data_IF_879270284862
#
_entry.id   IF_879270284862
#
_cell.length_a   1.000
_cell.length_b   1.000
_cell.length_c   1.000
_cell.angle_alpha   90.00
_cell.angle_beta   90.00
_cell.angle_gamma   90.00
#
_symmetry.space_group_name_H-M   'P 1'
#
loop_
_entity.id
_entity.type
_entity.pdbx_description
1 polymer ?
#
# COMPACT_ATOMS: atom_id res chain seq x y z
N UNK A 1 31.69 -16.18 31.77
CA UNK A 1 29.97 -16.21 31.69
C UNK A 1 29.68 -15.17 32.36
N UNK A 2 28.68 -14.12 31.77
CA UNK A 2 28.13 -12.87 32.17
C UNK A 2 26.65 -13.26 33.57
N UNK A 3 27.43 -12.41 34.67
CA UNK A 3 26.32 -12.72 35.95
C UNK A 3 24.91 -12.30 35.67
N UNK A 4 24.20 -12.84 36.63
CA UNK A 4 22.39 -12.61 36.40
C UNK A 4 21.99 -11.25 36.18
N UNK A 5 23.14 -10.34 36.72
CA UNK A 5 23.16 -8.66 36.77
C UNK A 5 23.57 -8.27 36.03
N UNK A 6 24.38 -8.76 34.64
CA UNK A 6 25.22 -8.40 33.67
C UNK A 6 24.01 -8.59 32.75
N UNK A 7 23.61 -9.83 32.56
CA UNK A 7 22.76 -10.11 31.78
C UNK A 7 21.15 -9.02 31.67
N UNK A 8 20.44 -8.66 32.60
CA UNK A 8 19.82 -8.07 33.18
C UNK A 8 20.04 -6.61 32.39
N UNK A 9 21.46 -6.29 33.04
CA UNK A 9 21.40 -4.68 32.14
C UNK A 9 21.99 -4.65 30.70
N UNK A 10 22.24 -5.83 30.08
CA UNK A 10 22.13 -5.56 28.74
C UNK A 10 20.81 -6.17 28.04
N UNK A 11 19.96 -6.43 28.99
CA UNK A 11 18.29 -6.50 27.87
C UNK A 11 17.85 -5.45 28.07
N UNK A 12 18.10 -4.42 29.53
CA UNK A 12 17.69 -2.86 29.75
C UNK A 12 18.10 -2.15 28.50
N UNK A 13 19.16 -2.27 28.50
CA UNK A 13 19.80 -1.47 27.32
C UNK A 13 19.05 -1.70 26.09
N UNK A 14 19.50 -3.10 25.67
CA UNK A 14 18.48 -3.39 24.22
C UNK A 14 17.10 -3.40 24.03
N UNK A 15 16.43 -3.13 25.19
CA UNK A 15 15.03 -2.83 25.10
C UNK A 15 14.51 -1.19 25.20
N UNK A 16 15.26 -0.79 25.82
CA UNK A 16 15.45 1.06 25.55
C UNK A 16 15.97 1.09 23.98
N UNK A 17 17.25 0.62 23.72
CA UNK A 17 17.58 0.61 22.31
C UNK A 17 15.70 0.92 21.71
N UNK A 18 15.17 -0.60 21.79
CA UNK A 18 14.26 -0.53 20.66
C UNK A 18 12.89 0.04 21.06
N UNK A 19 13.29 0.82 22.21
CA UNK A 19 11.98 1.67 22.63
C UNK A 19 11.90 3.15 22.04
N UNK A 20 13.62 3.61 21.62
CA UNK A 20 13.86 4.99 21.66
C UNK A 20 14.67 5.54 20.10
N UNK A 21 15.09 4.25 19.31
CA UNK A 21 15.31 4.65 17.75
C UNK A 21 14.54 3.88 17.01
N UNK A 22 14.75 2.70 16.78
CA UNK A 22 14.31 1.73 15.51
C UNK A 22 13.75 0.63 16.50
N UNK A 23 12.22 0.33 16.62
CA UNK A 23 11.62 -0.66 17.51
C UNK A 23 11.40 -1.35 16.37
N UNK A 24 11.89 -3.04 16.44
CA UNK A 24 11.84 -3.88 15.32
C UNK A 24 10.65 -3.99 14.73
N UNK A 25 9.84 -3.28 15.34
CA UNK A 25 8.11 -3.49 14.70
C UNK A 25 7.71 -2.17 13.42
N UNK A 26 9.14 -1.49 13.87
CA UNK A 26 8.72 0.10 12.66
C UNK A 26 9.52 -0.98 11.32
N UNK A 27 10.46 -1.49 11.62
CA UNK A 27 11.05 -2.36 10.17
C UNK A 27 10.04 -3.62 10.04
N UNK A 28 9.63 -4.31 11.02
CA UNK A 28 8.46 -5.48 10.65
C UNK A 28 7.19 -4.42 9.69
N UNK A 29 6.76 -3.69 9.98
CA UNK A 29 5.28 -3.10 9.47
C UNK A 29 5.77 -2.62 8.27
N UNK A 30 7.08 -1.21 8.00
CA UNK A 30 7.75 -1.30 6.92
C UNK A 30 7.67 -2.61 5.71
N UNK A 31 8.63 -3.27 5.94
CA UNK A 31 8.55 -4.71 4.98
C UNK A 31 7.16 -5.15 5.00
N UNK A 32 6.23 -5.23 5.81
CA UNK A 32 4.57 -5.53 5.71
C UNK A 32 4.11 -4.83 4.76
N UNK A 33 4.70 -3.26 4.77
CA UNK A 33 4.59 -2.26 3.26
C UNK A 33 4.57 -2.83 2.39
N UNK A 34 5.92 -3.10 2.24
CA UNK A 34 6.26 -2.94 1.14
C UNK A 34 5.93 -4.57 0.28
N UNK A 35 5.31 -5.84 1.16
CA UNK A 35 4.80 -7.02 0.79
C UNK A 35 3.42 -6.61 0.09
N UNK A 36 2.60 -5.91 1.18
CA UNK A 36 1.10 -5.35 0.80
C UNK A 36 0.86 -4.65 -0.57
N UNK A 37 2.14 -3.62 -0.76
CA UNK A 37 2.30 -2.73 -2.22
C UNK A 37 2.89 -3.81 -3.46
N UNK A 38 3.30 -5.38 -3.25
CA UNK A 38 3.28 -5.83 -4.24
C UNK A 38 2.38 -6.80 -4.76
N UNK A 39 1.38 -7.32 -3.64
CA UNK A 39 0.26 -7.61 -3.35
C UNK A 39 -0.65 -6.56 -3.93
N UNK A 40 -1.32 -5.51 -3.94
CA UNK A 40 -2.08 -4.69 -3.95
C UNK A 40 -1.72 -4.20 -5.45
N UNK A 41 -0.58 -4.03 -5.53
CA UNK A 41 -0.01 -2.99 -7.26
C UNK A 41 0.37 -3.89 -7.67
N UNK A 42 1.21 -4.90 -7.82
CA UNK A 42 2.50 -5.91 -8.29
C UNK A 42 1.26 -6.39 -9.57
N UNK A 43 2.08 -7.25 -10.64
CA UNK A 43 2.23 -8.02 -11.96
C UNK A 43 2.18 -9.07 -11.58
N UNK A 44 1.31 -9.74 -11.81
CA UNK A 44 1.75 -11.29 -12.07
C UNK A 44 0.46 -12.23 -11.47
N UNK A 45 0.67 -13.64 -11.00
CA UNK A 45 0.01 -14.15 -10.15
C UNK A 45 -1.16 -13.87 -8.80
N UNK A 46 0.56 -13.03 -8.14
CA UNK A 46 -0.28 -12.51 -6.54
C UNK A 46 0.07 -11.37 -7.20
N UNK A 47 -0.11 -10.40 -7.74
CA UNK A 47 -0.49 -8.88 -8.19
C UNK A 47 -1.88 -8.85 -8.20
N UNK A 48 -2.83 -7.51 -7.53
CA UNK A 48 -4.47 -7.37 -7.86
C UNK A 48 -5.16 -8.04 -6.97
N UNK A 49 -4.85 -8.66 -5.61
CA UNK A 49 -5.88 -9.20 -4.60
C UNK A 49 -5.87 -8.64 -3.08
N UNK A 50 -7.18 -8.86 -2.83
CA UNK A 50 -7.45 -8.48 -1.56
C UNK A 50 -7.22 -9.43 -0.36
N UNK A 51 -7.20 -8.59 0.98
CA UNK A 51 -6.24 -9.41 2.09
C UNK A 51 -7.18 -10.88 2.08
N UNK A 52 -8.29 -11.48 1.27
CA UNK A 52 -9.12 -12.93 1.52
C UNK A 52 -8.06 -13.47 0.57
N UNK A 53 -7.29 -12.94 -0.76
CA UNK A 53 -6.32 -13.63 -1.57
C UNK A 53 -7.47 -13.39 -2.66
N UNK A 54 -8.58 -12.83 -2.42
CA UNK A 54 -9.28 -13.13 -4.16
C UNK A 54 -8.34 -12.40 -5.19
N UNK A 55 -8.56 -12.48 -6.52
CA UNK A 55 -8.29 -11.45 -7.52
C UNK A 55 -8.92 -10.31 -7.29
N UNK A 56 -8.79 -9.52 -7.19
CA UNK A 56 -9.53 -8.29 -7.62
C UNK A 56 -9.49 -8.24 -9.11
N UNK A 57 -10.94 -8.09 -9.56
CA UNK A 57 -11.09 -8.46 -10.72
C UNK A 57 -10.33 -7.50 -11.84
N UNK A 58 -9.90 -8.10 -12.31
CA UNK A 58 -9.04 -7.26 -14.12
C UNK A 58 -10.09 -6.16 -15.09
N UNK A 59 -11.16 -6.39 -14.81
CA UNK A 59 -12.44 -5.50 -15.06
C UNK A 59 -13.33 -6.04 -14.25
N UNK A 60 -14.83 -5.23 -14.41
CA UNK A 60 -15.14 -4.52 -15.14
C UNK A 60 -15.09 -2.61 -14.72
N UNK A 61 -13.95 -2.18 -14.68
CA UNK A 61 -14.53 -0.91 -14.44
C UNK A 61 -16.22 -0.36 -15.42
N UNK A 62 -16.69 0.66 -15.23
CA UNK A 62 -18.42 1.09 -15.40
C UNK A 62 -18.18 0.90 -16.57
N UNK A 63 -19.19 0.45 -17.71
CA UNK A 63 -19.36 1.05 -18.77
C UNK A 63 -20.07 2.20 -19.39
N UNK A 64 -20.81 2.60 -18.16
CA UNK A 64 -21.88 3.92 -18.20
C UNK A 64 -21.23 5.06 -18.03
N UNK A 65 -21.47 5.36 -19.43
CA UNK A 65 -21.27 6.59 -20.00
C UNK A 65 -20.82 7.79 -18.60
N UNK A 66 -19.27 8.27 -18.51
CA UNK A 66 -18.83 9.52 -17.67
C UNK A 66 -18.55 10.34 -18.74
N UNK A 67 -18.07 11.76 -18.06
CA UNK A 67 -17.67 12.58 -18.08
C UNK A 67 -16.18 12.60 -17.01
N UNK A 68 -15.31 13.24 -18.00
CA UNK A 68 -13.42 13.27 -16.80
C UNK A 68 -12.94 14.63 -17.31
N UNK A 69 -12.53 15.37 -16.11
CA UNK A 69 -12.29 16.31 -16.18
C UNK A 69 -10.84 16.13 -17.04
N UNK A 70 -10.35 16.82 -17.80
CA UNK A 70 -8.89 16.34 -19.01
C UNK A 70 -7.83 16.81 -17.64
N UNK A 71 -7.81 17.21 -16.96
CA UNK A 71 -7.08 17.84 -15.61
C UNK A 71 -6.56 16.37 -15.02
N UNK A 72 -7.38 15.52 -14.85
CA UNK A 72 -8.00 14.22 -14.22
C UNK A 72 -7.21 12.78 -15.20
N UNK A 73 -6.50 13.26 -16.17
CA UNK A 73 -5.98 12.45 -17.20
C UNK A 73 -4.28 12.98 -17.51
N UNK A 74 -3.43 12.28 -16.79
CA UNK A 74 -1.63 12.33 -17.31
C UNK A 74 -1.76 12.50 -18.72
N UNK A 75 -2.43 12.62 -19.55
CA UNK A 75 -2.89 12.22 -21.06
C UNK A 75 -4.28 12.03 -22.09
N UNK A 76 -4.95 13.23 -22.54
CA UNK A 76 -5.82 12.95 -23.22
C UNK A 76 -5.51 12.39 -24.19
N UNK A 77 -6.21 11.02 -24.27
CA UNK A 77 -6.28 10.47 -26.07
C UNK A 77 -6.29 11.30 -26.88
N UNK A 78 -5.60 10.47 -28.18
CA UNK A 78 -5.34 11.53 -29.26
C UNK A 78 -7.09 11.29 -30.25
N UNK A 79 -7.90 10.35 -29.74
CA UNK A 79 -9.04 10.49 -30.52
C UNK A 79 -10.05 11.24 -30.40
N UNK A 80 -9.57 12.17 -28.67
CA UNK A 80 -11.03 12.80 -28.16
C UNK A 80 -10.54 14.15 -28.77
N UNK A 81 -11.31 14.90 -29.75
CA UNK A 81 -11.34 16.30 -30.29
C UNK A 81 -10.92 16.98 -28.77
N UNK A 82 -9.71 18.00 -29.00
CA UNK A 82 -9.83 19.41 -28.22
C UNK A 82 -10.90 20.34 -28.44
N UNK A 83 -11.84 20.97 -27.56
CA UNK A 83 -12.11 21.86 -28.01
C UNK A 83 -11.52 23.15 -29.29
N UNK A 84 -12.58 24.02 -29.78
CA UNK A 84 -11.79 24.69 -30.52
C UNK A 84 -10.69 25.59 -30.03
N UNK A 85 -9.69 26.23 -30.55
CA UNK A 85 -8.56 26.88 -29.76
C UNK A 85 -9.27 28.13 -28.77
N UNK A 86 -9.27 28.01 -27.57
CA UNK A 86 -9.26 29.14 -26.48
C UNK A 86 -10.84 28.95 -26.14
N UNK A 87 -11.73 27.87 -26.28
CA UNK A 87 -12.88 27.23 -25.69
C UNK A 87 -11.92 26.51 -24.08
N UNK A 88 -12.62 26.78 -23.27
CA UNK A 88 -12.19 25.68 -21.92
C UNK A 88 -12.84 24.43 -21.79
N UNK A 89 -12.17 23.22 -22.17
CA UNK A 89 -13.03 22.00 -22.37
C UNK A 89 -13.36 21.90 -20.90
N UNK A 90 -14.27 21.40 -20.11
CA UNK A 90 -14.90 21.51 -19.17
C UNK A 90 -14.91 19.98 -18.73
N UNK A 91 -14.87 19.29 -19.72
CA UNK A 91 -14.83 17.65 -19.76
C UNK A 91 -14.55 17.19 -20.76
N UNK A 92 -14.42 15.59 -20.47
CA UNK A 92 -14.05 14.80 -21.80
C UNK A 92 -15.04 13.71 -21.68
N UNK A 93 -16.32 12.93 -22.70
CA UNK A 93 -17.21 12.41 -22.85
C UNK A 93 -16.61 11.08 -22.73
N UNK A 94 -16.86 9.66 -21.99
CA UNK A 94 -16.49 8.66 -22.84
C UNK A 94 -18.14 7.70 -22.61
N UNK A 95 -18.43 7.53 -24.15
CA UNK A 95 -19.77 6.82 -23.68
C UNK A 95 -19.38 5.18 -22.94
N UNK A 96 -18.24 4.01 -23.38
CA UNK A 96 -18.21 3.29 -22.72
C UNK A 96 -17.41 3.36 -21.42
N UNK A 97 -17.88 4.16 -21.00
CA UNK A 97 -17.37 4.47 -19.50
C UNK A 97 -15.59 4.52 -18.49
N UNK A 98 -15.82 4.09 -17.49
CA UNK A 98 -14.35 3.95 -17.44
C UNK A 98 -13.38 2.97 -18.20
N UNK A 99 -14.52 2.05 -18.68
CA UNK A 99 -14.04 0.84 -19.16
C UNK A 99 -13.07 1.06 -20.60
N UNK A 100 -13.70 2.22 -21.26
CA UNK A 100 -13.35 2.81 -22.81
C UNK A 100 -11.66 3.84 -22.48
N UNK A 101 -11.85 4.52 -21.18
CA UNK A 101 -11.08 5.20 -20.87
C UNK A 101 -9.75 4.62 -20.19
N UNK A 102 -10.41 3.49 -19.28
CA UNK A 102 -8.78 2.30 -19.57
C UNK A 102 -8.38 1.74 -20.35
N UNK A 103 -8.82 1.25 -21.44
CA UNK A 103 -7.71 0.92 -22.84
C UNK A 103 -7.62 2.41 -23.31
N UNK A 104 -8.13 2.97 -23.59
CA UNK A 104 -7.09 4.20 -23.79
C UNK A 104 -5.98 4.52 -23.31
N UNK A 105 -5.56 4.28 -21.79
CA UNK A 105 -4.28 4.23 -20.93
C UNK A 105 -3.25 3.18 -21.51
N UNK A 106 -2.20 3.12 -20.72
CA UNK A 106 -1.20 1.88 -20.99
C UNK A 106 -0.89 1.39 -19.73
N UNK A 107 -1.80 1.57 -18.41
CA UNK A 107 -2.22 1.17 -17.58
C UNK A 107 -3.63 0.07 -17.07
N UNK A 108 -2.72 -1.28 -16.97
CA UNK A 108 -3.29 -1.91 -17.40
C UNK A 108 -3.92 -2.77 -15.80
N UNK A 109 -3.16 -2.18 -14.82
CA UNK A 109 -4.07 -2.42 -13.17
C UNK A 109 -5.24 -1.58 -12.92
N UNK A 110 -6.11 -2.56 -12.31
CA UNK A 110 -7.52 -2.35 -11.55
C UNK A 110 -7.18 -1.12 -10.73
N UNK A 111 -6.24 -0.72 -10.03
CA UNK A 111 -6.26 0.43 -9.24
C UNK A 111 -5.61 1.75 -9.80
N UNK A 112 -5.14 1.70 -10.91
CA UNK A 112 -4.29 2.81 -11.47
C UNK A 112 -5.01 3.52 -12.17
N UNK A 113 -5.58 3.97 -12.60
CA UNK A 113 -6.28 5.30 -13.02
C UNK A 113 -5.13 6.62 -13.11
N UNK A 114 -4.92 7.25 -12.04
CA UNK A 114 -4.44 8.13 -12.20
C UNK A 114 -2.27 8.25 -11.67
N UNK A 115 -2.81 6.66 -10.75
CA UNK A 115 -1.62 6.58 -9.71
C UNK A 115 -1.88 7.43 -8.29
N UNK A 116 -2.29 8.07 -8.17
CA UNK A 116 -2.69 8.54 -6.83
C UNK A 116 -2.71 7.54 -5.62
N UNK A 117 -3.34 6.62 -5.67
CA UNK A 117 -3.71 6.23 -4.93
C UNK A 117 -2.50 5.49 -4.14
N UNK A 118 -1.62 4.30 -5.74
CA UNK A 118 -0.46 3.70 -5.79
C UNK A 118 0.48 4.86 -5.06
N UNK A 119 0.72 5.88 -5.43
CA UNK A 119 1.71 6.79 -5.49
C UNK A 119 1.03 7.19 -3.85
N UNK A 120 0.41 7.77 -2.88
CA UNK A 120 -0.19 7.69 -1.65
C UNK A 120 0.14 6.19 -1.11
N UNK A 121 0.13 5.64 -1.10
CA UNK A 121 0.52 4.38 -0.45
C UNK A 121 1.67 3.88 -0.38
N UNK A 122 2.85 4.14 -1.26
CA UNK A 122 4.30 4.30 -1.36
C UNK A 122 4.50 5.36 -0.32
N UNK A 123 4.09 6.80 -0.55
CA UNK A 123 4.59 7.95 0.10
C UNK A 123 3.73 7.73 1.54
N UNK A 124 3.19 7.31 2.02
CA UNK A 124 2.41 6.32 3.65
C UNK A 124 3.60 6.08 4.44
N UNK A 125 3.54 7.34 5.78
CA UNK A 125 4.13 6.86 6.88
C UNK A 125 4.55 5.69 7.43
N UNK A 126 5.31 4.47 8.20
CA UNK A 126 4.82 4.50 9.21
C UNK A 126 5.60 4.92 10.44
N UNK A 127 3.95 5.06 11.62
CA UNK A 127 4.08 6.20 12.89
C UNK A 127 4.64 4.34 14.02
N UNK A 128 5.02 4.68 14.69
CA UNK A 128 5.52 3.98 16.03
C UNK A 128 5.10 4.65 17.55
N UNK A 129 4.21 4.29 17.94
CA UNK A 129 3.80 4.78 19.25
C UNK A 129 3.89 3.40 20.21
N UNK A 130 4.99 3.31 21.24
CA UNK A 130 5.26 2.25 22.32
C UNK A 130 5.15 0.92 21.71
N UNK A 131 4.47 0.16 21.34
CA UNK A 131 4.76 -1.41 21.32
C UNK A 131 3.37 -1.26 20.01
N UNK A 132 3.12 -0.01 19.48
CA UNK A 132 2.02 -0.34 18.40
C UNK A 132 3.01 0.33 17.08
N UNK A 133 2.61 -0.25 16.04
CA UNK A 133 2.82 0.15 14.75
C UNK A 133 1.79 0.80 13.72
N UNK A 134 1.92 1.60 13.10
CA UNK A 134 0.97 1.76 11.65
C UNK A 134 1.27 2.27 10.56
N UNK A 135 0.66 2.11 9.39
CA UNK A 135 0.99 2.57 8.35
C UNK A 135 -0.36 3.32 7.61
N UNK A 136 -0.26 4.96 7.85
CA UNK A 136 -0.54 5.98 7.93
C UNK A 136 -0.99 6.53 6.50
N UNK A 137 -2.53 6.54 5.81
CA UNK A 137 -2.49 6.91 4.54
C UNK A 137 -3.15 8.21 4.57
N UNK A 138 -2.75 9.26 3.65
CA UNK A 138 -3.05 10.48 3.08
C UNK A 138 -4.85 10.61 3.48
N UNK A 139 -5.51 11.46 3.80
CA UNK A 139 -7.05 11.85 4.16
C UNK A 139 -7.69 11.97 2.91
N UNK A 140 -6.89 12.33 1.89
CA UNK A 140 -7.24 12.29 0.28
C UNK A 140 -7.72 11.38 -0.08
N UNK A 141 -7.05 10.15 0.18
CA UNK A 141 -7.28 8.80 -0.55
C UNK A 141 -8.00 7.45 0.34
N UNK A 142 -8.57 7.85 1.74
CA UNK A 142 -9.72 7.64 2.12
C UNK A 142 -10.91 7.07 1.89
N UNK A 143 -11.51 8.07 1.19
CA UNK A 143 -12.76 7.59 0.52
C UNK A 143 -12.20 6.92 -0.51
N UNK A 144 -11.66 6.82 -1.34
CA UNK A 144 -11.26 5.57 -2.49
C UNK A 144 -11.05 4.72 -1.93
N UNK A 145 -10.14 4.36 -0.45
CA UNK A 145 -9.79 3.11 -0.13
C UNK A 145 -11.66 2.56 -0.03
N UNK A 146 -12.25 3.30 1.13
CA UNK A 146 -13.64 2.73 1.57
C UNK A 146 -14.53 2.63 0.19
N UNK A 147 -14.67 3.37 -0.96
CA UNK A 147 -15.11 3.20 -1.89
C UNK A 147 -14.64 1.87 -2.31
N UNK A 148 -13.28 1.08 -2.60
CA UNK A 148 -12.78 0.50 -2.89
C UNK A 148 -13.61 -1.32 -2.01
N UNK A 149 -12.68 -1.11 -0.76
CA UNK A 149 -13.15 -2.08 -0.01
C UNK A 149 -14.66 -2.50 -0.03
N UNK A 150 -15.59 -1.18 0.10
CA UNK A 150 -16.67 -1.76 -0.04
C UNK A 150 -17.44 -2.76 -1.08
N UNK A 151 -16.62 -2.63 -2.63
CA UNK A 151 -16.99 -3.24 -3.42
C UNK A 151 -15.96 -4.85 -3.71
N UNK A 152 -14.90 -4.67 -3.00
CA UNK A 152 -13.79 -5.88 -3.19
C UNK A 152 -13.78 -6.52 -2.27
N UNK A 153 -14.15 -6.00 -1.27
CA UNK A 153 -13.72 -6.74 0.31
C UNK A 153 -12.07 -5.97 0.51
N UNK A 154 -11.60 -6.24 1.93
CA UNK A 154 -10.73 -5.55 2.94
C UNK A 154 -9.77 -5.74 2.00
N UNK A 155 -8.65 -4.29 1.29
CA UNK A 155 -7.47 -4.77 0.41
C UNK A 155 -6.71 -4.09 1.16
N UNK A 156 -6.75 -3.46 2.31
CA UNK A 156 -5.52 -2.56 2.59
C UNK A 156 -4.88 -2.85 4.36
N UNK A 157 -5.49 -4.27 4.42
CA UNK A 157 -5.01 -5.26 5.35
C UNK A 157 -4.54 -6.12 5.01
N UNK A 158 -3.09 -6.54 5.91
CA UNK A 158 -2.21 -7.77 5.50
C UNK A 158 -3.34 -9.26 5.52
N UNK A 159 -2.71 -10.06 4.75
CA UNK A 159 -2.83 -11.36 4.42
C UNK A 159 -2.50 -11.89 5.79
N UNK A 160 -2.96 -13.28 5.96
CA UNK A 160 -2.35 -14.05 7.49
C UNK A 160 -1.52 -14.67 6.83
N UNK A 161 -1.01 -15.02 5.33
CA UNK A 161 0.18 -15.51 5.15
C UNK A 161 1.39 -14.41 5.07
N UNK A 162 0.79 -13.35 4.82
CA UNK A 162 1.72 -11.89 4.72
C UNK A 162 2.59 -11.64 6.36
N UNK A 163 0.96 -12.12 7.27
CA UNK A 163 1.79 -11.58 8.75
C UNK A 163 2.49 -12.89 9.04
N UNK A 164 2.22 -14.10 9.04
CA UNK A 164 3.05 -14.86 9.30
C UNK A 164 4.94 -15.30 8.71
N UNK A 165 4.70 -14.63 6.91
CA UNK A 165 5.49 -14.00 6.49
C UNK A 165 6.95 -13.51 7.06
N UNK A 166 6.19 -12.37 7.79
CA UNK A 166 6.62 -11.14 8.22
C UNK A 166 7.43 -11.25 9.77
N UNK A 167 6.29 -12.50 11.18
CA UNK A 167 6.79 -12.67 11.76
C UNK A 167 7.90 -13.78 12.12
N UNK A 168 8.12 -14.65 11.01
CA UNK A 168 9.37 -15.23 10.61
C UNK A 168 10.44 -14.94 10.38
N UNK A 169 10.09 -13.51 9.53
CA UNK A 169 11.48 -13.18 9.12
C UNK A 169 11.69 -12.15 10.43
N UNK A 170 11.38 -12.16 10.86
CA UNK A 170 12.12 -10.65 11.95
C UNK A 170 11.68 -11.28 13.39
N UNK A 171 11.60 -12.68 13.51
CA UNK A 171 11.60 -13.59 15.43
C UNK A 171 13.11 -13.79 14.88
N UNK A 172 13.73 -14.42 13.96
CA UNK A 172 15.01 -15.22 14.03
C UNK A 172 15.76 -13.70 14.27
N UNK A 173 15.34 -12.45 14.15
CA UNK A 173 16.28 -11.33 13.95
C UNK A 173 16.14 -10.60 15.96
N UNK A 174 15.19 -10.86 15.98
CA UNK A 174 14.77 -10.39 17.63
C UNK A 174 15.42 -11.68 18.38
N UNK A 175 15.17 -12.98 17.85
CA UNK A 175 15.94 -13.62 19.03
C UNK A 175 17.26 -13.89 19.03
N UNK A 176 18.63 -13.46 17.45
CA UNK A 176 19.99 -13.39 17.60
C UNK A 176 20.19 -11.99 18.36
N UNK A 177 19.40 -11.27 18.46
CA UNK A 177 19.07 -9.90 18.97
C UNK A 177 19.59 -10.04 20.64
N UNK A 178 18.19 -10.51 21.17
CA UNK A 178 18.87 -11.24 22.54
C UNK A 178 19.56 -12.25 22.96
N UNK A 179 19.74 -13.31 22.13
CA UNK A 179 21.34 -14.07 22.20
C UNK A 179 22.28 -13.71 22.43
N UNK A 180 22.31 -11.83 21.90
CA UNK A 180 24.14 -11.56 21.52
C UNK A 180 24.09 -10.83 22.85
N UNK A 181 22.23 -10.01 23.37
CA UNK A 181 22.96 -9.18 24.86
C UNK A 181 22.95 -10.37 26.06
N UNK A 182 22.64 -11.66 25.99
CA UNK A 182 22.24 -12.38 26.83
C UNK A 182 23.99 -13.13 26.99
N UNK A 183 24.79 -13.00 25.85
CA UNK A 183 26.11 -13.42 25.79
C UNK A 183 27.74 -12.84 25.92
N UNK A 184 26.83 -11.19 26.08
CA UNK A 184 27.91 -9.77 26.52
C UNK A 184 27.96 -9.88 27.74
#
# INVERSE_FOLDING_TARGET
MPTPAEIQKNLDVLYEGWLSKFTPLYVAVREMKRIMFKRIFGTGSKGGTNSAGDKLPSVPYSTKPIYVSPRALASAPSKYKKGKRGEPIESLYFPGGYAELKKGTSRKLPLELTGRLKGGFLSSEVITEGLEAAITVPASELGKIEGLEAKYGIIFLPTKEEQEEMLQDHAEELVQQIINAMSK
#
